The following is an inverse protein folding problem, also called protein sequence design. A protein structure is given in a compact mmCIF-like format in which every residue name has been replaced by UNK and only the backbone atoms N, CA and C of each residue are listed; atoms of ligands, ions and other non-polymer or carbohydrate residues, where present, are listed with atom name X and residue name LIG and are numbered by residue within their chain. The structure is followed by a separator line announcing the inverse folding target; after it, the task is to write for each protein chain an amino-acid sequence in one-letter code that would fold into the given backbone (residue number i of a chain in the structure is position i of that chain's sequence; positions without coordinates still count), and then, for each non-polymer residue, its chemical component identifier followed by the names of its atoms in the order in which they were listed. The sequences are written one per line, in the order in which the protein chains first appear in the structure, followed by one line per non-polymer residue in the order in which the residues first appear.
data_IF_725939792078
#
_entry.id   IF_725939792078
#
_cell.length_a   1.000
_cell.length_b   1.000
_cell.length_c   1.000
_cell.angle_alpha   90.00
_cell.angle_beta   90.00
_cell.angle_gamma   90.00
#
_symmetry.space_group_name_H-M   'P 1'
#
loop_
_entity.id
_entity.type
_entity.pdbx_description
1 polymer ?
#
# COMPACT_ATOMS: atom_id res chain seq x y z
N UNK A 1 23.89 -2.95 7.87
CA UNK A 1 23.13 -1.77 6.84
C UNK A 1 21.18 -1.63 7.94
N UNK A 2 20.52 -3.02 7.86
CA UNK A 2 19.70 -2.36 8.51
C UNK A 2 19.25 -1.06 9.87
N UNK A 3 20.40 -1.87 11.12
CA UNK A 3 20.60 -0.36 12.31
C UNK A 3 20.87 1.17 11.31
N UNK A 4 21.18 1.04 10.11
CA UNK A 4 21.70 2.67 9.71
C UNK A 4 20.46 3.23 9.43
N UNK A 5 19.74 2.66 8.14
CA UNK A 5 18.93 3.13 7.50
C UNK A 5 17.44 2.42 7.48
N UNK A 6 17.35 1.32 8.15
CA UNK A 6 15.65 0.96 8.60
C UNK A 6 15.04 0.71 6.84
N UNK A 7 13.61 1.05 6.93
CA UNK A 7 13.07 1.31 5.94
C UNK A 7 13.62 2.42 4.69
N UNK A 8 14.11 3.43 4.83
CA UNK A 8 14.65 4.31 4.40
C UNK A 8 15.85 4.16 3.26
N UNK A 9 16.34 2.80 3.59
CA UNK A 9 16.83 2.29 2.39
C UNK A 9 16.38 1.73 1.53
N UNK A 10 14.76 1.90 0.60
CA UNK A 10 13.99 1.52 0.15
C UNK A 10 14.16 2.52 -1.24
N UNK A 11 14.07 4.05 -0.84
CA UNK A 11 13.87 4.81 -1.33
C UNK A 11 15.00 4.73 -2.48
N UNK A 12 16.29 4.74 -2.20
CA UNK A 12 17.00 4.52 -3.38
C UNK A 12 16.99 3.55 -3.97
N UNK A 13 16.27 2.25 -3.30
CA UNK A 13 15.95 1.02 -4.15
C UNK A 13 14.72 1.16 -5.39
N UNK A 14 13.98 2.14 -4.20
CA UNK A 14 12.63 2.12 -5.42
C UNK A 14 12.84 2.89 -6.60
N UNK A 15 13.68 4.37 -6.44
CA UNK A 15 14.54 5.15 -7.24
C UNK A 15 14.93 3.92 -8.73
N UNK A 16 16.43 3.38 -8.53
CA UNK A 16 16.88 2.87 -8.81
C UNK A 16 16.11 1.62 -10.04
N UNK A 17 15.38 1.08 -8.93
CA UNK A 17 14.10 -0.13 -9.42
C UNK A 17 12.97 0.73 -10.44
N UNK A 18 12.57 2.14 -10.24
CA UNK A 18 11.75 3.04 -11.25
C UNK A 18 10.37 2.07 -10.81
N UNK A 19 10.15 2.31 -9.29
CA UNK A 19 9.48 1.99 -7.93
C UNK A 19 8.91 2.76 -7.84
N UNK A 20 9.81 4.12 -7.19
CA UNK A 20 9.19 5.62 -6.52
C UNK A 20 8.54 6.38 -6.98
N UNK A 21 6.98 6.35 -6.18
CA UNK A 21 5.98 7.14 -6.99
C UNK A 21 6.75 8.77 -6.83
N UNK A 22 6.16 9.54 -8.08
CA UNK A 22 6.56 10.61 -8.26
C UNK A 22 5.73 11.52 -8.90
N UNK A 23 5.15 12.87 -8.16
CA UNK A 23 4.37 13.22 -8.95
C UNK A 23 3.01 12.42 -9.27
N UNK A 24 2.14 12.29 -8.18
CA UNK A 24 0.93 11.26 -7.87
C UNK A 24 1.19 10.16 -8.55
N UNK A 25 2.10 9.50 -8.88
CA UNK A 25 2.75 7.90 -9.67
C UNK A 25 2.67 8.19 -11.06
N UNK A 26 2.73 9.25 -12.05
CA UNK A 26 3.01 9.88 -13.07
C UNK A 26 4.24 9.15 -13.47
N UNK A 27 5.40 9.18 -12.80
CA UNK A 27 6.64 8.73 -12.80
C UNK A 27 6.91 7.66 -11.28
N UNK A 28 7.97 7.15 -11.87
CA UNK A 28 8.57 5.45 -10.94
C UNK A 28 9.86 6.36 -10.76
N UNK A 29 10.14 7.22 -10.87
CA UNK A 29 11.47 7.89 -10.75
C UNK A 29 11.69 9.42 -10.32
N UNK A 30 12.41 10.06 -9.28
CA UNK A 30 12.36 10.88 -9.07
C UNK A 30 13.95 11.92 -8.80
N UNK A 31 14.07 12.61 -9.75
CA UNK A 31 15.67 13.65 -9.70
C UNK A 31 16.56 13.78 -8.60
N UNK A 32 15.47 13.90 -7.26
CA UNK A 32 15.85 14.49 -6.19
C UNK A 32 15.91 13.47 -5.30
N UNK A 33 15.43 12.42 -5.51
CA UNK A 33 15.04 11.04 -4.67
C UNK A 33 16.80 10.64 -3.57
N UNK A 34 18.00 11.15 -3.65
CA UNK A 34 19.09 11.39 -2.88
C UNK A 34 19.56 12.52 -2.06
N UNK A 35 18.60 13.38 -2.13
CA UNK A 35 18.26 14.93 -0.77
C UNK A 35 17.15 14.23 0.09
N UNK A 36 16.60 13.19 0.12
CA UNK A 36 15.44 12.49 0.46
C UNK A 36 15.52 11.37 1.10
N UNK A 37 16.65 10.37 0.84
CA UNK A 37 16.80 9.32 0.82
C UNK A 37 17.45 8.70 1.91
N UNK A 38 17.72 7.37 1.96
CA UNK A 38 18.57 6.52 3.30
C UNK A 38 20.09 6.96 3.77
N UNK A 39 20.57 7.67 2.55
CA UNK A 39 21.92 7.95 2.93
C UNK A 39 21.81 8.94 4.08
N UNK A 40 21.02 10.39 3.15
CA UNK A 40 20.75 11.75 3.53
C UNK A 40 20.20 11.78 4.66
N UNK A 41 19.57 10.67 5.28
CA UNK A 41 18.95 10.58 6.34
C UNK A 41 19.67 10.11 8.05
N UNK A 42 21.06 8.87 7.25
CA UNK A 42 21.79 8.99 8.21
C UNK A 42 22.72 9.98 8.83
N UNK A 43 22.78 11.53 7.52
CA UNK A 43 23.81 12.41 8.02
C UNK A 43 22.67 13.42 8.83
N UNK A 44 21.55 13.24 9.14
CA UNK A 44 20.63 14.15 10.01
C UNK A 44 20.23 13.42 11.31
N UNK A 45 20.41 12.02 11.40
CA UNK A 45 19.52 10.90 12.19
C UNK A 45 20.73 11.35 13.45
N UNK A 46 19.51 11.44 14.40
CA UNK A 46 20.36 11.69 15.86
C UNK A 46 19.60 10.84 17.21
N UNK A 47 18.85 10.14 17.14
CA UNK A 47 18.35 8.68 17.80
C UNK A 47 17.80 7.56 17.04
N UNK A 48 17.47 6.72 17.34
CA UNK A 48 17.06 5.26 17.08
C UNK A 48 16.00 4.80 18.32
N UNK A 49 14.62 4.55 18.01
CA UNK A 49 13.92 3.93 18.68
C UNK A 49 13.04 2.34 18.36
N UNK A 50 12.69 1.60 18.99
CA UNK A 50 11.90 0.41 18.71
C UNK A 50 11.20 -0.30 19.03
N UNK A 51 10.17 -0.84 18.54
CA UNK A 51 8.88 -1.28 19.60
C UNK A 51 9.32 -2.33 20.62
N UNK A 52 8.79 -2.56 21.75
CA UNK A 52 8.76 -3.46 22.22
C UNK A 52 9.24 -4.77 21.81
N UNK A 53 10.53 -5.28 23.33
CA UNK A 53 11.05 -6.17 22.33
C UNK A 53 11.90 -6.40 21.33
N UNK A 54 11.74 -4.86 20.56
CA UNK A 54 12.55 -5.39 19.51
C UNK A 54 13.99 -5.32 19.56
N UNK A 55 14.87 -6.11 19.20
CA UNK A 55 16.44 -6.33 19.14
C UNK A 55 17.12 -5.58 17.22
N UNK A 56 15.94 -5.12 16.92
CA UNK A 56 16.28 -4.73 15.98
C UNK A 56 15.85 -3.12 15.15
N UNK A 57 15.74 -2.22 16.29
CA UNK A 57 15.51 -1.08 15.71
C UNK A 57 15.56 -0.16 15.08
N UNK A 58 14.31 0.26 14.10
CA UNK A 58 14.49 0.69 12.66
C UNK A 58 13.90 2.36 12.85
N UNK A 59 12.85 2.27 14.08
CA UNK A 59 12.61 3.76 14.28
C UNK A 59 13.32 5.27 14.18
N UNK A 60 14.05 5.76 12.70
CA UNK A 60 15.11 6.57 12.58
C UNK A 60 14.63 7.99 13.25
N UNK A 61 14.77 8.37 14.13
CA UNK A 61 14.67 9.97 14.78
C UNK A 61 15.96 11.14 14.01
N UNK A 62 15.52 11.46 13.35
CA UNK A 62 16.17 13.01 12.61
C UNK A 62 16.21 14.35 13.04
N UNK A 63 17.03 15.11 13.31
CA UNK A 63 16.77 16.59 14.01
C UNK A 63 17.04 17.13 12.72
N UNK A 64 16.08 17.98 12.60
CA UNK A 64 15.81 18.81 11.09
C UNK A 64 15.42 20.27 11.23
N UNK A 65 15.87 21.09 10.41
CA UNK A 65 15.40 22.20 10.57
C UNK A 65 15.05 23.24 9.53
N UNK A 66 13.57 23.88 9.07
CA UNK A 66 13.22 24.67 8.43
C UNK A 66 12.42 25.80 9.04
N UNK A 67 12.96 27.28 8.51
CA UNK A 67 12.52 28.25 8.71
C UNK A 67 13.10 28.61 10.03
N UNK A 68 14.41 28.25 10.38
CA UNK A 68 14.95 28.76 11.78
C UNK A 68 14.38 27.50 13.22
N UNK A 69 13.51 26.86 12.35
CA UNK A 69 12.74 25.85 13.66
C UNK A 69 13.55 24.50 13.66
N UNK A 70 13.91 24.11 14.82
CA UNK A 70 14.97 22.81 14.61
C UNK A 70 13.82 22.18 15.54
N UNK A 71 13.82 20.89 15.13
CA UNK A 71 12.43 20.07 15.74
C UNK A 71 13.07 18.37 15.18
N UNK A 72 12.42 17.75 15.36
CA UNK A 72 12.87 16.02 15.54
C UNK A 72 11.45 15.20 14.95
N UNK A 73 11.99 14.20 13.64
CA UNK A 73 10.76 13.55 13.79
C UNK A 73 11.56 12.41 13.34
N UNK A 74 10.48 10.83 13.44
CA UNK A 74 10.84 9.84 13.02
C UNK A 74 10.32 9.10 11.65
N UNK A 75 11.36 9.03 10.95
CA UNK A 75 10.83 8.65 9.61
C UNK A 75 10.67 6.91 8.93
N UNK A 76 10.04 7.12 8.18
CA UNK A 76 10.12 5.54 7.60
C UNK A 76 9.80 5.40 5.97
N UNK A 77 9.87 4.98 5.20
CA UNK A 77 9.87 4.97 3.77
C UNK A 77 8.70 5.29 3.05
N UNK A 78 6.96 5.01 3.39
CA UNK A 78 6.26 5.03 2.86
C UNK A 78 6.27 6.93 3.38
N UNK A 79 6.51 6.97 4.38
CA UNK A 79 5.88 8.65 5.00
C UNK A 79 6.95 9.07 3.77
N UNK A 80 8.25 9.17 3.68
CA UNK A 80 9.44 10.05 3.21
C UNK A 80 8.72 9.94 1.23
N UNK A 81 8.56 8.75 1.08
CA UNK A 81 8.15 8.61 -0.39
C UNK A 81 7.02 9.47 -0.67
N UNK A 82 5.68 9.48 -0.11
CA UNK A 82 4.78 10.08 -0.25
C UNK A 82 4.11 11.55 0.46
N UNK A 83 4.86 11.49 1.41
CA UNK A 83 5.04 13.55 1.55
C UNK A 83 6.31 13.71 0.68
N UNK A 84 7.10 13.48 0.58
CA UNK A 84 8.66 13.84 -0.66
C UNK A 84 8.35 13.39 -2.31
N UNK A 85 8.43 12.66 -2.82
CA UNK A 85 8.61 12.50 -4.49
C UNK A 85 7.24 12.41 -4.95
N UNK A 86 6.15 11.84 -4.26
CA UNK A 86 5.08 11.79 -4.96
C UNK A 86 4.32 13.16 -4.56
N UNK A 87 4.62 14.26 -4.08
CA UNK A 87 4.15 15.72 -4.16
C UNK A 87 5.11 16.59 -4.82
N UNK A 88 6.68 16.52 -5.30
CA UNK A 88 7.51 16.57 -5.61
C UNK A 88 8.20 17.53 -4.81
N UNK A 89 8.42 17.32 -3.64
CA UNK A 89 9.04 17.84 -2.66
C UNK A 89 10.78 17.18 -2.52
N UNK A 90 11.47 17.29 -2.43
CA UNK A 90 12.74 16.98 -3.01
C UNK A 90 13.80 17.41 -1.91
N UNK A 91 13.30 17.75 -0.59
CA UNK A 91 14.12 18.26 0.81
C UNK A 91 13.59 17.75 2.13
N UNK A 92 14.43 16.65 2.29
CA UNK A 92 14.00 15.54 3.92
C UNK A 92 13.99 16.75 4.92
N UNK A 93 14.28 17.94 5.10
CA UNK A 93 13.94 18.30 6.19
C UNK A 93 12.47 19.22 6.24
N UNK A 94 11.87 19.62 4.79
CA UNK A 94 10.95 19.87 5.11
C UNK A 94 9.80 18.34 5.06
N UNK A 95 10.41 17.29 4.84
CA UNK A 95 9.66 16.21 4.53
C UNK A 95 9.52 15.70 5.48
N UNK A 96 10.00 16.24 6.97
CA UNK A 96 10.61 15.23 8.20
C UNK A 96 9.26 16.97 9.10
N UNK A 97 9.14 18.07 8.45
CA UNK A 97 8.07 18.44 9.36
C UNK A 97 6.49 18.23 8.59
N UNK A 98 6.45 17.59 7.56
CA UNK A 98 5.21 17.45 7.11
C UNK A 98 4.66 16.10 8.22
N UNK A 99 5.55 15.37 8.09
CA UNK A 99 5.62 14.49 8.65
C UNK A 99 5.36 14.20 10.10
N UNK A 100 6.35 14.93 10.82
CA UNK A 100 5.95 15.36 12.18
C UNK A 100 4.65 15.95 12.55
N UNK A 101 3.89 16.53 11.71
CA UNK A 101 2.45 16.91 11.86
C UNK A 101 1.93 16.30 11.26
N UNK A 102 1.58 15.51 10.29
CA UNK A 102 1.13 13.55 10.23
C UNK A 102 0.92 13.13 11.56
N UNK A 103 2.11 12.89 12.19
CA UNK A 103 2.28 12.32 13.30
C UNK A 103 1.27 12.68 14.41
N UNK A 104 1.52 14.11 14.88
CA UNK A 104 0.92 14.90 16.22
C UNK A 104 -0.78 15.42 15.67
N UNK A 105 -1.13 14.94 14.34
CA UNK A 105 -2.90 14.96 13.93
C UNK A 105 -3.50 13.80 13.96
N UNK A 106 -2.04 12.72 14.04
CA UNK A 106 -2.69 11.35 13.70
C UNK A 106 -2.99 10.90 11.99
N UNK A 107 -2.91 11.61 10.88
CA UNK A 107 -3.15 11.62 9.99
C UNK A 107 -2.23 10.66 9.36
N UNK A 108 -2.64 9.16 8.50
CA UNK A 108 -1.71 8.48 7.83
C UNK A 108 -1.31 9.13 6.87
N UNK A 109 0.00 8.94 6.82
CA UNK A 109 1.16 9.71 5.76
C UNK A 109 0.85 9.50 4.59
N UNK A 110 0.60 7.75 4.41
CA UNK A 110 -0.16 7.45 2.62
C UNK A 110 -0.78 8.29 2.24
N UNK A 111 -2.01 8.22 2.70
CA UNK A 111 -3.39 8.82 2.44
C UNK A 111 -3.25 10.30 2.09
N UNK A 112 -2.26 11.25 2.97
CA UNK A 112 -2.11 12.14 2.94
C UNK A 112 -1.51 12.39 1.81
N UNK A 113 0.04 11.76 1.50
CA UNK A 113 0.44 12.11 0.31
C UNK A 113 -0.38 12.00 -0.96
N UNK A 114 -0.81 11.07 -1.22
CA UNK A 114 -2.17 10.50 -2.05
C UNK A 114 -3.14 11.65 -2.21
N UNK A 115 -3.55 12.20 -1.44
CA UNK A 115 -4.61 13.28 -1.40
C UNK A 115 -3.58 14.87 -1.88
N UNK A 116 -2.50 15.01 -1.38
CA UNK A 116 -2.19 16.32 -1.85
C UNK A 116 -1.56 16.16 -3.14
N UNK A 117 -0.71 14.74 -3.88
CA UNK A 117 -0.48 14.35 -4.83
C UNK A 117 -1.79 14.74 -6.00
N UNK A 118 -2.98 13.96 -5.88
CA UNK A 118 -4.30 14.22 -6.47
C UNK A 118 -4.14 15.51 -6.71
N UNK A 119 -4.40 16.61 -5.43
CA UNK A 119 -4.94 17.58 -5.38
C UNK A 119 -4.29 18.97 -6.35
N UNK A 120 -2.73 18.70 -5.91
CA UNK A 120 -1.66 19.24 -6.88
C UNK A 120 -1.79 19.17 -8.46
N UNK A 121 -2.06 17.71 -9.08
CA UNK A 121 -2.04 17.06 -10.76
C UNK A 121 -3.78 18.06 -10.85
N UNK A 122 -4.72 17.88 -9.94
CA UNK A 122 -5.89 18.62 -10.55
C UNK A 122 -6.00 20.09 -10.40
N UNK A 123 -4.84 20.89 -9.87
CA UNK A 123 -4.48 22.17 -9.89
C UNK A 123 -3.87 22.77 -11.30
N UNK A 124 -3.04 21.41 -11.59
CA UNK A 124 -1.93 21.92 -12.55
C UNK A 124 -3.06 21.60 -14.06
N UNK A 125 -3.94 20.54 -13.67
CA UNK A 125 -4.78 20.34 -14.58
C UNK A 125 -6.07 21.64 -14.83
N UNK A 126 -5.94 22.32 -14.20
CA UNK A 126 -7.20 23.49 -13.80
C UNK A 126 -8.31 22.68 -13.90
N UNK A 127 -8.42 21.81 -13.17
CA UNK A 127 -9.98 21.31 -12.54
C UNK A 127 -10.36 21.64 -11.22
N UNK A 128 -9.42 22.31 -10.59
CA UNK A 128 -9.97 22.97 -8.93
C UNK A 128 -8.97 24.25 -9.72
N UNK A 129 -9.84 25.71 -8.65
CA UNK A 129 -9.17 26.53 -8.83
C UNK A 129 -8.59 27.13 -8.15
N UNK A 130 -7.69 26.49 -6.95
CA UNK A 130 -6.37 26.46 -5.97
C UNK A 130 -5.59 26.39 -6.26
N UNK A 131 -4.38 27.41 -7.04
CA UNK A 131 -3.12 27.29 -7.00
C UNK A 131 -1.96 26.76 -6.19
N UNK A 132 -1.87 25.08 -6.38
CA UNK A 132 -1.01 24.14 -5.93
C UNK A 132 -0.06 24.06 -7.09
N UNK A 133 1.50 24.15 -6.58
CA UNK A 133 2.52 23.41 -7.24
C UNK A 133 3.43 22.59 -6.69
N UNK A 134 3.63 21.71 -7.59
CA UNK A 134 4.29 20.36 -7.05
C UNK A 134 5.84 21.03 -6.31
N UNK A 135 5.81 20.30 -5.20
CA UNK A 135 7.28 20.83 -4.12
C UNK A 135 7.00 22.15 -3.66
N UNK A 136 5.51 22.60 -3.19
CA UNK A 136 4.90 23.78 -2.78
C UNK A 136 4.71 23.37 -1.03
N UNK A 137 6.07 23.31 -0.38
CA UNK A 137 5.74 22.73 1.42
C UNK A 137 4.77 23.53 2.04
N UNK A 138 4.81 25.34 1.50
CA UNK A 138 4.31 26.44 2.60
C UNK A 138 2.85 25.93 2.04
N UNK A 139 2.20 25.76 0.96
CA UNK A 139 0.54 25.09 0.60
C UNK A 139 0.61 24.08 1.06
N UNK A 140 1.71 22.70 0.81
CA UNK A 140 1.07 21.73 1.86
C UNK A 140 0.73 21.58 3.30
N UNK A 141 1.86 22.26 3.89
CA UNK A 141 1.45 22.35 5.46
C UNK A 141 0.41 23.09 5.72
N UNK A 142 -0.05 24.62 5.09
CA UNK A 142 -1.67 24.44 5.15
C UNK A 142 -2.33 24.30 5.20
N UNK A 143 -2.81 22.90 3.71
CA UNK A 143 -3.24 21.69 3.67
C UNK A 143 -3.80 21.13 4.38
N UNK A 144 -2.54 20.76 4.98
CA UNK A 144 -2.46 18.98 6.22
C UNK A 144 -3.10 20.17 7.17
N UNK A 145 -2.78 21.21 7.99
CA UNK A 145 -4.22 21.87 8.34
C UNK A 145 -5.17 22.03 8.18
N UNK A 146 -5.56 22.44 7.24
CA UNK A 146 -6.86 22.53 6.60
C UNK A 146 -7.46 20.89 6.48
N UNK A 147 -7.38 20.15 6.32
CA UNK A 147 -7.98 18.84 6.35
C UNK A 147 -7.99 18.45 7.66
N UNK A 148 -6.99 18.14 8.60
CA UNK A 148 -7.22 18.30 9.97
C UNK A 148 -8.17 19.41 10.35
N UNK A 149 -8.29 20.64 10.51
CA UNK A 149 -9.00 21.12 11.00
C UNK A 149 -10.69 21.20 9.95
N UNK A 150 -10.94 20.35 8.71
CA UNK A 150 -11.78 20.41 8.05
C UNK A 150 -11.81 22.12 7.38
N UNK A 151 -10.87 23.09 6.90
CA UNK A 151 -11.50 24.12 6.64
C UNK A 151 -11.31 24.45 4.63
N UNK A 152 -11.79 25.07 4.59
CA UNK A 152 -12.57 25.36 3.12
C UNK A 152 -12.13 24.66 2.42
N UNK A 153 -11.10 24.29 1.23
CA UNK A 153 -10.79 22.84 0.38
C UNK A 153 -10.46 21.66 1.15
N UNK A 154 -10.00 21.85 2.58
CA UNK A 154 -9.58 20.59 3.36
C UNK A 154 -10.64 19.70 3.79
N UNK A 155 -12.08 20.01 3.79
CA UNK A 155 -13.33 19.45 4.09
C UNK A 155 -13.39 18.51 3.18
N UNK A 156 -13.51 18.66 1.88
CA UNK A 156 -13.37 18.11 0.94
C UNK A 156 -12.07 16.83 0.71
N UNK A 157 -11.11 17.40 1.24
CA UNK A 157 -9.96 16.63 0.86
C UNK A 157 -9.74 15.50 2.20
N UNK A 158 -10.37 15.90 2.81
CA UNK A 158 -10.27 14.77 4.04
C UNK A 158 -11.35 13.43 4.16
N UNK A 159 -11.94 13.76 2.86
CA UNK A 159 -12.45 12.59 2.52
C UNK A 159 -11.75 11.29 1.90
N UNK A 160 -10.50 11.69 1.14
CA UNK A 160 -9.41 10.78 0.71
C UNK A 160 -10.36 11.02 -1.07
N UNK A 161 -8.95 10.28 -2.00
CA UNK A 161 -9.01 10.63 -3.16
C UNK A 161 -10.41 9.52 -4.09
N UNK A 162 -10.36 8.80 -3.32
CA UNK A 162 -12.12 8.07 -3.98
C UNK A 162 -13.32 9.20 -3.71
N UNK A 163 -13.22 9.80 -3.19
CA UNK A 163 -14.15 10.78 -2.69
C UNK A 163 -14.39 12.03 -3.36
N UNK A 164 -13.09 12.34 -3.28
CA UNK A 164 -12.73 13.87 -4.41
C UNK A 164 -13.38 13.30 -5.66
N UNK A 165 -12.56 11.96 -6.06
CA UNK A 165 -12.90 11.66 -7.62
C UNK A 165 -14.44 11.59 -7.89
N UNK A 166 -15.00 11.30 -7.24
CA UNK A 166 -16.42 10.98 -7.13
C UNK A 166 -17.52 12.27 -7.14
N UNK A 167 -17.17 12.81 -6.51
CA UNK A 167 -17.42 14.53 -5.87
C UNK A 167 -17.23 15.26 -7.57
N UNK A 168 -16.29 15.39 -7.72
CA UNK A 168 -15.65 16.30 -9.03
C UNK A 168 -16.50 15.74 -10.48
N UNK A 169 -15.99 14.14 -10.47
CA UNK A 169 -16.67 13.10 -11.46
C UNK A 169 -15.88 13.57 -12.73
N UNK A 170 -16.31 13.66 -13.97
CA UNK A 170 -15.11 13.35 -15.21
C UNK A 170 -14.38 12.22 -15.55
N UNK A 171 -12.89 12.56 -15.71
CA UNK A 171 -11.63 12.24 -15.92
C UNK A 171 -10.96 11.50 -14.36
N UNK A 172 -11.15 12.68 -13.47
CA UNK A 172 -10.67 12.58 -12.03
C UNK A 172 -10.52 10.97 -11.44
N UNK A 173 -11.49 10.22 -11.75
CA UNK A 173 -11.38 8.73 -11.01
C UNK A 173 -9.51 8.14 -11.83
N UNK A 174 -9.18 8.27 -13.02
CA UNK A 174 -7.80 7.95 -13.62
C UNK A 174 -6.57 8.67 -12.71
N UNK A 175 -7.18 9.75 -12.49
CA UNK A 175 -6.04 10.33 -11.17
C UNK A 175 -6.25 9.83 -10.36
N UNK A 176 -6.78 9.54 -9.25
CA UNK A 176 -7.41 8.90 -7.95
C UNK A 176 -6.80 7.47 -7.58
N UNK A 177 -5.24 7.63 -7.07
CA UNK A 177 -4.50 6.66 -6.73
C UNK A 177 -4.68 6.13 -5.62
N UNK A 178 -6.05 4.59 -5.79
CA UNK A 178 -6.67 4.00 -4.58
C UNK A 178 -7.15 2.72 -5.08
N UNK A 179 -7.83 1.61 -4.68
CA UNK A 179 -8.07 0.40 -4.24
C UNK A 179 -8.99 -0.02 -3.18
N UNK A 180 -10.52 -0.11 -3.26
CA UNK A 180 -11.75 -0.42 -2.36
C UNK A 180 -11.82 1.06 -1.75
N UNK A 181 -11.22 2.24 -1.93
CA UNK A 181 -11.07 3.46 -1.62
C UNK A 181 -9.80 3.93 -0.82
N UNK A 182 -9.24 2.74 -0.31
CA UNK A 182 -8.29 3.15 0.70
C UNK A 182 -6.47 3.33 -1.00
N UNK A 183 -6.02 4.54 -0.07
CA UNK A 183 -4.83 4.98 -1.25
C UNK A 183 -3.75 4.33 -1.72
N UNK A 184 -2.87 4.24 -2.63
CA UNK A 184 -2.09 3.42 -3.09
C UNK A 184 -0.50 3.31 -1.98
N UNK A 185 -0.18 2.94 -1.48
CA UNK A 185 1.35 3.11 -0.58
C UNK A 185 2.47 3.06 -1.93
N UNK A 186 3.43 3.10 -1.41
CA UNK A 186 4.62 3.75 -1.88
C UNK A 186 5.43 3.00 -3.32
N UNK A 187 4.78 2.32 -3.80
CA UNK A 187 5.58 1.44 -4.18
C UNK A 187 4.64 1.79 -6.11
N UNK A 188 5.32 2.24 -6.92
CA UNK A 188 4.73 2.50 -8.29
C UNK A 188 4.64 1.24 -9.60
N UNK A 189 3.48 0.65 -10.02
CA UNK A 189 3.18 -0.93 -10.58
C UNK A 189 3.25 -0.05 -12.18
N UNK A 190 3.48 0.42 -12.87
CA UNK A 190 3.46 0.35 -14.38
C UNK A 190 4.23 -0.68 -15.01
N UNK A 191 5.31 -1.24 -14.49
CA UNK A 191 6.05 -2.03 -14.83
C UNK A 191 6.15 -3.28 -13.55
N UNK A 192 5.10 -3.78 -12.57
CA UNK A 192 5.16 -4.07 -11.32
C UNK A 192 3.77 -5.11 -11.36
N UNK A 193 3.35 -6.02 -12.47
CA UNK A 193 1.86 -6.48 -11.94
C UNK A 193 1.30 -7.41 -11.12
N UNK A 194 2.74 -8.19 -10.51
CA UNK A 194 2.37 -9.02 -9.45
C UNK A 194 2.21 -7.95 -8.21
N UNK A 195 2.78 -6.71 -7.77
CA UNK A 195 2.44 -5.49 -7.13
C UNK A 195 1.48 -5.36 -7.54
N UNK A 196 0.94 -5.07 -8.71
CA UNK A 196 -0.34 -4.61 -8.80
C UNK A 196 -1.67 -5.09 -8.35
N UNK A 197 -0.83 -6.41 -8.59
CA UNK A 197 -2.36 -7.87 -8.30
C UNK A 197 -2.46 -7.94 -6.30
N UNK A 198 -0.99 -7.36 -5.77
CA UNK A 198 -1.06 -7.12 -4.35
C UNK A 198 -1.87 -6.32 -3.93
N UNK A 199 -1.85 -5.10 -4.33
CA UNK A 199 -2.76 -4.11 -4.42
C UNK A 199 -4.41 -4.35 -4.82
N UNK A 200 -4.56 -4.68 -5.77
CA UNK A 200 -5.97 -5.11 -5.97
C UNK A 200 -6.34 -6.09 -5.05
N UNK A 201 -5.64 -6.70 -4.63
CA UNK A 201 -6.73 -7.90 -3.72
C UNK A 201 -6.14 -7.98 -2.38
N UNK A 202 -5.33 -7.10 -1.82
CA UNK A 202 -5.37 -6.46 -0.43
C UNK A 202 -6.89 -6.36 0.28
N UNK A 203 -6.96 -7.24 1.19
CA UNK A 203 -8.23 -7.52 1.93
C UNK A 203 -8.79 -6.23 2.29
N UNK A 204 -7.73 -5.23 2.76
CA UNK A 204 -8.04 -4.03 3.46
C UNK A 204 -7.85 -2.47 2.21
N UNK A 205 -7.72 -2.89 0.85
CA UNK A 205 -7.39 -1.92 -0.35
C UNK A 205 -6.22 -1.57 -0.52
N UNK A 206 -6.01 -0.83 -1.14
CA UNK A 206 -4.63 -0.51 -1.50
C UNK A 206 -3.18 -0.21 -0.67
N UNK A 207 -2.50 -1.60 0.12
CA UNK A 207 -1.93 -1.55 0.85
C UNK A 207 -0.70 -2.73 0.72
N UNK A 208 0.32 -2.22 0.71
CA UNK A 208 1.42 -3.14 -0.02
C UNK A 208 2.36 -4.38 1.36
N UNK A 209 1.12 -4.39 2.46
CA UNK A 209 1.52 -4.51 3.85
C UNK A 209 1.03 -6.16 3.68
N UNK A 210 0.36 -6.89 3.00
CA UNK A 210 -0.10 -8.11 3.50
C UNK A 210 0.66 -8.52 2.14
N UNK A 211 0.56 -7.98 0.59
CA UNK A 211 2.00 -8.63 -0.26
C UNK A 211 3.28 -7.74 -0.65
N UNK A 212 4.23 -7.57 0.04
CA UNK A 212 5.00 -6.49 -0.56
C UNK A 212 6.05 -7.15 -1.72
N UNK A 213 5.19 -7.78 -2.97
CA UNK A 213 5.81 -8.20 -3.58
C UNK A 213 6.92 -7.95 -4.40
N UNK A 214 6.94 -6.94 -4.99
CA UNK A 214 7.23 -5.72 -5.74
C UNK A 214 9.15 -6.78 -5.80
N UNK A 215 9.78 -6.41 -4.94
CA UNK A 215 11.14 -7.22 -4.65
C UNK A 215 11.12 -8.41 -5.30
N UNK A 216 10.20 -9.33 -4.91
CA UNK A 216 9.85 -10.55 -5.13
C UNK A 216 9.97 -10.77 -6.58
N UNK A 217 9.38 -10.25 -7.41
CA UNK A 217 8.74 -9.75 -8.54
C UNK A 217 9.43 -9.38 -9.42
N UNK A 218 10.85 -8.82 -9.02
CA UNK A 218 11.72 -8.41 -9.98
C UNK A 218 12.77 -9.67 -10.08
N UNK A 219 12.90 -9.96 -9.24
CA UNK A 219 13.71 -11.87 -9.30
C UNK A 219 13.08 -12.50 -10.49
N UNK A 220 11.56 -12.66 -10.29
CA UNK A 220 10.57 -13.75 -10.71
C UNK A 220 10.17 -12.90 -12.55
N UNK A 221 11.01 -12.28 -12.93
CA UNK A 221 10.81 -11.57 -14.05
C UNK A 221 9.97 -10.95 -14.02
N UNK A 222 10.30 -9.38 -13.74
CA UNK A 222 9.35 -8.22 -13.88
C UNK A 222 7.96 -8.02 -14.56
N UNK A 223 8.52 -8.10 -16.06
CA UNK A 223 7.00 -8.01 -17.09
C UNK A 223 6.28 -9.30 -17.25
N UNK A 224 6.38 -10.47 -16.53
CA UNK A 224 5.83 -11.76 -16.79
C UNK A 224 4.45 -11.89 -16.40
N UNK A 225 3.66 -12.08 -16.83
CA UNK A 225 2.12 -12.17 -16.10
C UNK A 225 2.12 -13.94 -16.29
N UNK A 226 2.30 -14.50 -14.94
CA UNK A 226 2.09 -15.73 -15.00
C UNK A 226 1.79 -16.68 -13.49
N UNK A 227 1.36 -17.85 -13.66
CA UNK A 227 0.49 -18.31 -12.38
C UNK A 227 1.23 -18.52 -10.97
N UNK A 228 3.10 -18.97 -11.54
CA UNK A 228 3.67 -19.03 -10.52
C UNK A 228 4.03 -17.50 -9.31
N UNK A 229 3.88 -16.57 -10.30
CA UNK A 229 4.00 -15.19 -9.82
C UNK A 229 2.71 -14.79 -8.24
N UNK A 230 1.02 -15.32 -8.38
CA UNK A 230 -0.10 -15.32 -8.20
C UNK A 230 0.16 -16.74 -6.88
N UNK A 231 0.99 -17.52 -7.26
CA UNK A 231 1.22 -18.53 -6.22
C UNK A 231 1.97 -17.92 -4.95
N UNK A 232 3.14 -17.28 -5.27
CA UNK A 232 4.32 -17.10 -4.40
C UNK A 232 3.20 -15.58 -3.86
N UNK A 233 2.68 -15.31 -4.55
CA UNK A 233 1.74 -13.58 -4.00
C UNK A 233 0.42 -14.46 -2.78
N UNK A 234 -0.02 -15.28 -3.17
CA UNK A 234 -1.22 -15.93 -2.02
C UNK A 234 -0.18 -16.40 -1.41
N UNK A 235 1.26 -17.44 -1.20
CA UNK A 235 1.94 -17.53 -0.36
C UNK A 235 2.14 -15.95 0.55
N UNK A 236 2.62 -15.73 0.04
CA UNK A 236 3.26 -14.17 0.79
C UNK A 236 2.33 -13.49 1.56
N UNK A 237 0.97 -13.35 0.74
CA UNK A 237 -0.28 -12.43 1.57
C UNK A 237 -0.68 -13.96 2.90
N UNK A 238 -0.25 -15.06 3.12
CA UNK A 238 -0.86 -16.08 4.19
C UNK A 238 -0.01 -15.73 5.15
N UNK A 239 1.29 -15.59 4.53
CA UNK A 239 2.57 -15.07 5.66
C UNK A 239 1.91 -13.71 6.33
N UNK A 240 2.34 -12.81 5.66
CA UNK A 240 1.99 -11.38 5.94
C UNK A 240 1.17 -10.90 6.28
N UNK A 241 0.11 -10.97 5.74
CA UNK A 241 -1.57 -10.71 6.34
C UNK A 241 -1.91 -11.76 7.37
N UNK A 242 -1.67 -13.07 7.15
CA UNK A 242 -2.43 -14.29 7.86
C UNK A 242 -1.40 -14.21 9.14
N UNK A 243 -0.96 -15.32 9.21
CA UNK A 243 0.24 -15.44 10.64
C UNK A 243 0.82 -14.53 11.26
N UNK A 244 1.33 -12.90 10.36
CA UNK A 244 1.56 -12.02 11.14
C UNK A 244 0.71 -11.26 11.94
N UNK A 245 -0.15 -10.84 11.12
CA UNK A 245 -1.57 -10.51 11.77
C UNK A 245 -2.20 -11.18 12.73
N UNK A 246 -2.01 -12.67 12.62
CA UNK A 246 -2.90 -13.27 13.58
C UNK A 246 -2.04 -13.31 14.98
N UNK A 247 -0.60 -13.72 14.97
CA UNK A 247 0.53 -13.38 15.88
C UNK A 247 0.51 -11.94 16.21
N UNK A 248 0.40 -11.13 15.50
CA UNK A 248 0.60 -9.79 15.66
C UNK A 248 1.95 -9.26 16.10
N UNK A 249 2.93 -9.88 15.38
CA UNK A 249 4.28 -9.67 15.63
C UNK A 249 5.01 -9.14 14.53
N UNK A 250 6.36 -8.53 14.68
CA UNK A 250 6.97 -7.80 13.38
C UNK A 250 7.34 -8.78 12.56
N UNK A 251 6.92 -8.65 11.42
CA UNK A 251 7.37 -9.11 10.18
C UNK A 251 8.90 -9.02 9.34
N UNK A 252 9.44 -7.86 9.89
CA UNK A 252 10.98 -7.49 9.64
C UNK A 252 11.95 -8.15 10.17
N UNK A 253 12.20 -8.80 11.30
CA UNK A 253 12.82 -10.04 12.02
C UNK A 253 12.96 -10.92 10.41
N UNK A 254 11.89 -11.33 10.06
CA UNK A 254 11.77 -12.27 8.82
C UNK A 254 12.46 -11.93 7.37
N UNK A 255 11.67 -10.88 7.13
CA UNK A 255 12.55 -10.22 5.70
C UNK A 255 13.52 -9.32 5.62
N UNK A 256 14.07 -8.99 6.92
CA UNK A 256 15.35 -8.49 6.62
C UNK A 256 16.48 -8.61 7.22
N UNK A 257 16.29 -9.66 8.51
CA UNK A 257 17.61 -10.24 8.94
C UNK A 257 17.65 -11.72 8.57
N UNK A 258 16.74 -12.44 7.63
CA UNK A 258 16.39 -13.62 7.48
C UNK A 258 16.05 -14.84 8.65
N UNK A 259 15.57 -14.17 9.75
CA UNK A 259 15.07 -15.30 10.57
C UNK A 259 13.89 -15.87 10.05
N UNK A 260 14.41 -17.19 10.62
CA UNK A 260 13.40 -18.55 9.70
C UNK A 260 12.03 -18.44 10.28
N UNK A 261 10.87 -18.81 9.89
CA UNK A 261 9.97 -18.87 9.82
C UNK A 261 9.40 -20.00 10.65
N UNK A 262 10.08 -20.43 10.68
CA UNK A 262 10.18 -21.92 11.61
C UNK A 262 10.12 -21.42 13.25
N UNK A 263 10.63 -20.19 13.29
CA UNK A 263 10.92 -19.90 14.80
C UNK A 263 9.57 -19.17 15.21
N UNK A 264 8.73 -18.66 15.13
CA UNK A 264 7.19 -18.22 14.72
C UNK A 264 6.17 -19.65 15.25
N UNK A 265 6.65 -20.61 14.57
CA UNK A 265 5.58 -21.51 15.19
C UNK A 265 6.40 -22.84 16.27
N UNK A 266 7.53 -22.38 16.70
CA UNK A 266 8.38 -22.90 17.83
C UNK A 266 7.72 -22.08 19.29
N UNK A 267 7.76 -20.58 19.25
CA UNK A 267 7.53 -19.64 19.51
C UNK A 267 5.69 -19.62 20.48
N UNK A 268 4.80 -19.57 19.26
CA UNK A 268 3.35 -19.84 19.33
C UNK A 268 3.46 -20.96 20.34
N UNK A 269 4.15 -22.37 19.60
CA UNK A 269 3.53 -23.34 21.45
C UNK A 269 4.78 -23.38 22.12
N UNK A 270 5.45 -22.79 22.50
CA UNK A 270 6.06 -22.19 23.95
C UNK A 270 5.05 -21.61 24.72
N UNK A 271 4.45 -20.53 23.75
CA UNK A 271 3.63 -19.19 24.62
C UNK A 271 2.22 -20.12 24.71
N UNK A 272 1.98 -21.32 24.21
CA UNK A 272 0.25 -20.90 24.04
C UNK A 272 0.21 -23.17 24.38
N UNK A 273 1.00 -23.75 24.34
CA UNK A 273 1.15 -25.03 24.44
C UNK A 273 0.41 -25.72 23.07
N UNK A 274 -0.39 -25.27 22.14
CA UNK A 274 -0.83 -25.93 20.63
C UNK A 274 0.39 -25.61 19.57
N UNK A 275 -0.15 -27.26 19.39
CA UNK A 275 1.11 -27.27 18.00
C UNK A 275 0.51 -27.17 16.60
N UNK A 276 0.86 -26.35 16.25
CA UNK A 276 0.41 -25.75 14.99
C UNK A 276 1.49 -26.08 13.85
N UNK A 277 0.75 -26.89 12.27
CA UNK A 277 1.98 -26.91 11.05
C UNK A 277 1.67 -25.78 9.96
N UNK A 278 2.41 -26.21 9.08
CA UNK A 278 1.96 -24.82 7.97
C UNK A 278 1.20 -25.04 7.19
N UNK A 279 0.07 -26.40 6.71
CA UNK A 279 -0.92 -26.23 6.37
C UNK A 279 -2.20 -25.69 7.56
N UNK A 280 -2.13 -25.89 8.75
CA UNK A 280 -3.26 -25.13 9.76
C UNK A 280 -2.94 -23.90 9.73
N UNK A 281 -1.42 -22.93 9.19
CA UNK A 281 -1.38 -21.63 9.33
C UNK A 281 -2.09 -21.21 8.07
N UNK A 282 -1.81 -22.03 6.98
CA UNK A 282 -2.00 -21.67 5.58
C UNK A 282 -3.87 -21.74 5.49
N UNK A 283 -4.04 -23.03 6.38
CA UNK A 283 -5.82 -22.88 6.26
C UNK A 283 -6.56 -21.71 6.77
N UNK A 284 -6.18 -21.53 8.45
CA UNK A 284 -6.33 -20.13 9.08
C UNK A 284 -6.35 -18.84 8.28
N UNK A 285 -5.19 -18.57 7.95
CA UNK A 285 -4.82 -17.89 6.49
C UNK A 285 -5.90 -17.78 5.93
N UNK A 286 -6.47 -18.56 4.94
CA UNK A 286 -7.02 -18.29 3.63
C UNK A 286 -8.73 -18.56 5.00
N UNK A 287 -8.78 -19.07 5.61
CA UNK A 287 -9.90 -18.46 6.48
C UNK A 287 -10.39 -17.11 6.46
N UNK A 288 -9.41 -16.71 7.67
CA UNK A 288 -9.35 -14.97 7.69
C UNK A 288 -9.54 -14.26 6.19
N UNK A 289 -8.86 -14.60 5.13
CA UNK A 289 -8.68 -14.13 4.00
C UNK A 289 -10.26 -14.03 3.20
N UNK A 290 -10.78 -15.29 3.59
CA UNK A 290 -12.33 -15.69 3.06
C UNK A 290 -13.15 -14.94 3.44
N UNK A 291 -13.55 -14.94 5.04
CA UNK A 291 -13.98 -14.00 5.87
C UNK A 291 -14.34 -12.90 5.58
N UNK A 292 -12.94 -11.93 5.73
CA UNK A 292 -12.64 -10.74 5.40
C UNK A 292 -13.93 -10.41 3.67
N UNK A 293 -13.14 -11.36 3.13
CA UNK A 293 -13.96 -10.93 1.63
C UNK A 293 -15.48 -11.33 1.56
N UNK A 294 -15.78 -12.67 2.63
CA UNK A 294 -17.54 -12.65 2.68
C UNK A 294 -17.92 -11.54 3.28
N UNK A 295 -17.32 -10.10 4.14
CA UNK A 295 -17.87 -9.41 4.43
C UNK A 295 -17.64 -8.03 3.91
N UNK A 296 -16.88 -7.99 2.76
CA UNK A 296 -17.05 -7.32 1.57
C UNK A 296 -17.67 -7.10 0.56
N UNK A 297 -18.64 -8.95 0.27
CA UNK A 297 -19.06 -9.05 -0.15
C UNK A 297 -20.84 -8.21 0.11
N UNK A 298 -20.83 -8.97 1.14
CA UNK A 298 -22.37 -8.80 2.25
C UNK A 298 -22.79 -7.29 2.08
N UNK A 299 -21.25 -6.41 2.80
CA UNK A 299 -22.16 -5.12 2.83
C UNK A 299 -21.54 -3.84 1.37
N UNK A 300 -21.25 -4.78 0.78
CA UNK A 300 -20.93 -3.89 -0.50
C UNK A 300 -22.85 -4.04 -1.32
N UNK A 301 -23.03 -4.97 -1.17
CA UNK A 301 -24.38 -5.63 -1.86
C UNK A 301 -26.00 -4.81 -1.13
N UNK A 302 -25.66 -4.98 0.76
CA UNK A 302 -26.06 -4.59 1.37
C UNK A 302 -26.40 -2.66 1.26
N UNK A 303 -25.30 -2.43 1.14
CA UNK A 303 -25.44 -0.53 0.37
C UNK A 303 -26.03 -0.38 -0.53
N UNK A 304 -26.23 -1.53 -1.82
CA UNK A 304 -26.83 -0.79 -2.71
C UNK A 304 -25.69 -0.91 -4.01
N UNK A 305 -24.49 -1.15 -3.62
CA UNK A 305 -23.63 -1.40 -4.52
C UNK A 305 -23.45 -2.73 -5.28
N UNK A 306 -22.51 -2.33 -6.35
CA UNK A 306 -22.38 -4.05 -7.29
C UNK A 306 -20.95 -4.11 -6.74
N UNK A 307 -20.96 -5.63 -6.88
CA UNK A 307 -19.92 -6.33 -6.64
C UNK A 307 -18.87 -6.93 -7.94
N UNK A 308 -17.93 -6.67 -8.40
CA UNK A 308 -17.65 -7.15 -9.42
C UNK A 308 -15.79 -7.47 -9.31
N UNK A 309 -14.99 -7.66 -10.32
CA UNK A 309 -13.65 -7.68 -10.56
C UNK A 309 -13.22 -6.22 -10.28
N UNK A 310 -13.98 -5.42 -10.65
CA UNK A 310 -13.61 -3.72 -10.33
C UNK A 310 -13.07 -3.88 -8.98
N UNK A 311 -13.28 -4.81 -8.05
CA UNK A 311 -12.95 -4.29 -6.19
C UNK A 311 -11.50 -4.86 -6.68
N UNK A 312 -10.98 -5.70 -6.95
CA UNK A 312 -10.05 -5.80 -6.99
C UNK A 312 -8.85 -5.47 -8.33
N UNK A 313 -9.42 -4.23 -8.99
CA UNK A 313 -8.44 -3.86 -10.42
C UNK A 313 -7.75 -2.29 -10.10
N UNK A 314 -6.37 -2.41 -10.06
CA UNK A 314 -5.50 -1.26 -9.93
C UNK A 314 -5.88 -0.05 -11.00
N UNK A 315 -5.93 0.92 -10.08
CA UNK A 315 -5.69 2.33 -10.83
C UNK A 315 -5.20 2.55 -12.47
N UNK A 316 -6.57 2.87 -12.48
CA UNK A 316 -6.59 3.41 -14.37
C UNK A 316 -5.09 3.88 -14.68
N UNK A 317 -4.28 4.76 -14.54
CA UNK A 317 -3.42 5.12 -14.62
C UNK A 317 -2.53 4.55 -15.31
N UNK A 318 -2.19 3.00 -14.08
CA UNK A 318 -1.16 2.05 -14.22
C UNK A 318 -1.19 1.40 -15.71
N UNK A 319 -2.50 1.36 -16.68
CA UNK A 319 -2.93 0.91 -17.94
C UNK A 319 -2.83 1.69 -18.92
N UNK A 320 -3.65 3.13 -18.45
CA UNK A 320 -3.18 4.16 -19.78
C UNK A 320 -2.40 4.57 -19.85
N UNK A 321 -1.62 5.21 -19.17
CA UNK A 321 -0.54 6.70 -18.72
C UNK A 321 0.51 5.17 -18.73
N UNK A 322 1.81 5.51 -19.77
CA UNK A 322 2.93 4.81 -19.27
C UNK A 322 3.75 5.87 -18.87
N UNK A 323 5.32 5.30 -18.18
CA UNK A 323 5.94 6.12 -17.53
C UNK A 323 6.66 6.84 -18.37
N UNK A 324 7.31 8.21 -18.51
CA UNK A 324 7.85 8.87 -19.24
C UNK A 324 9.76 9.20 -18.59
N UNK A 325 9.51 8.73 -17.83
CA UNK A 325 11.22 8.96 -17.06
C UNK A 325 12.12 7.48 -16.64
N UNK A 326 13.29 7.05 -16.40
CA UNK A 326 14.12 6.06 -16.28
C UNK A 326 14.11 5.10 -16.89
N UNK A 327 14.03 3.96 -16.70
CA UNK A 327 15.27 2.88 -17.63
C UNK A 327 13.79 2.07 -17.84
N UNK A 328 12.63 2.52 -17.23
CA UNK A 328 11.33 1.40 -17.99
C UNK A 328 10.28 2.91 -18.52
N UNK A 329 11.28 3.77 -19.17
CA UNK A 329 9.91 4.65 -20.02
C UNK A 329 9.61 3.81 -21.16
N UNK A 330 8.24 3.88 -21.45
CA UNK A 330 7.34 3.49 -22.62
C UNK A 330 6.18 2.56 -21.65
N UNK A 331 6.64 2.00 -19.90
CA UNK A 331 6.10 0.87 -19.67
C UNK A 331 4.77 1.44 -18.96
N UNK A 332 3.73 0.44 -18.90
CA UNK A 332 2.35 0.60 -18.42
C UNK A 332 2.03 -1.14 -18.33
N UNK A 333 1.52 -1.38 -17.69
CA UNK A 333 0.28 -2.66 -17.63
C UNK A 333 -0.26 -3.22 -18.57
N UNK A 334 -0.66 -4.49 -19.07
CA UNK A 334 -1.35 -4.96 -19.75
C UNK A 334 -2.50 -5.31 -18.76
N UNK A 335 -3.86 -4.49 -19.37
CA UNK A 335 -5.19 -5.27 -18.78
C UNK A 335 -5.62 -6.74 -19.14
N UNK A 336 -5.10 -7.44 -20.33
CA UNK A 336 -5.42 -9.05 -19.99
C UNK A 336 -4.96 -9.24 -19.53
N UNK A 337 -3.25 -9.15 -19.60
CA UNK A 337 -2.42 -9.85 -18.77
C UNK A 337 -2.52 -10.14 -17.00
N UNK A 338 -3.22 -8.82 -16.44
CA UNK A 338 -3.43 -8.46 -15.34
C UNK A 338 -5.04 -9.26 -15.15
N UNK A 339 -5.14 -8.89 -16.07
CA UNK A 339 -7.31 -9.94 -16.11
C UNK A 339 -6.79 -11.73 -15.97
N UNK A 340 -5.79 -12.23 -16.49
CA UNK A 340 -5.48 -13.63 -16.15
C UNK A 340 -4.79 -14.09 -14.75
N UNK A 341 -4.09 -12.89 -14.17
CA UNK A 341 -3.86 -12.89 -13.44
C UNK A 341 -4.46 -12.97 -11.97
N UNK A 342 -5.33 -12.21 -12.42
CA UNK A 342 -6.60 -12.23 -11.31
C UNK A 342 -7.43 -13.53 -11.29
N UNK A 343 -7.59 -14.02 -12.36
CA UNK A 343 -8.62 -15.32 -12.57
C UNK A 343 -7.57 -16.39 -11.98
N UNK A 344 -6.31 -16.70 -12.03
CA UNK A 344 -5.63 -17.16 -11.71
C UNK A 344 -5.87 -17.26 -9.86
N UNK A 345 -5.33 -15.78 -9.03
CA UNK A 345 -5.50 -15.37 -7.56
C UNK A 345 -7.04 -16.00 -7.10
N UNK A 346 -8.32 -15.80 -7.91
CA UNK A 346 -9.47 -16.80 -7.28
C UNK A 346 -9.54 -17.86 -7.49
N UNK A 347 -8.67 -18.87 -8.73
CA UNK A 347 -8.52 -20.51 -8.43
C UNK A 347 -8.30 -20.78 -7.51
N UNK A 348 -6.93 -20.12 -7.21
CA UNK A 348 -5.86 -20.42 -5.87
C UNK A 348 -6.60 -20.24 -4.51
N UNK A 349 -7.65 -19.08 -5.01
CA UNK A 349 -8.51 -18.58 -3.39
C UNK A 349 -9.66 -19.63 -3.27
N UNK A 350 -9.84 -20.13 -4.14
CA UNK A 350 -11.18 -21.02 -4.40
C UNK A 350 -12.48 -20.05 -4.25
N UNK A 351 -12.35 -19.20 -5.00
CA UNK A 351 -13.43 -17.79 -5.41
C UNK A 351 -14.02 -17.79 -6.79
N UNK A 352 -15.16 -17.58 -6.65
CA UNK A 352 -15.53 -17.45 -8.00
C UNK A 352 -15.20 -16.43 -9.29
N UNK A 353 -15.58 -16.36 -10.61
CA UNK A 353 -14.88 -15.37 -11.50
C UNK A 353 -15.01 -14.53 -11.11
N UNK A 354 -15.93 -13.67 -9.89
CA UNK A 354 -16.11 -12.59 -9.81
C UNK A 354 -14.94 -11.99 -8.26
N UNK A 355 -14.80 -13.40 -7.52
CA UNK A 355 -13.78 -13.44 -6.33
C UNK A 355 -14.83 -13.52 -5.17
N UNK A 356 -16.28 -14.10 -5.63
CA UNK A 356 -16.71 -14.28 -4.62
C UNK A 356 -16.12 -15.92 -4.03
N UNK A 357 -16.32 -15.72 -2.67
CA UNK A 357 -15.96 -17.66 -1.77
C UNK A 357 -16.87 -18.21 -2.77
N UNK A 358 -17.00 -19.74 -3.26
CA UNK A 358 -17.64 -20.90 -3.50
C UNK A 358 -18.40 -21.30 -2.35
N UNK A 359 -19.32 -21.83 -2.00
CA UNK A 359 -19.59 -22.98 -0.90
C UNK A 359 -18.71 -24.01 -0.33
N UNK A 360 -18.18 -24.79 -1.36
CA UNK A 360 -16.95 -25.61 -1.47
C UNK A 360 -15.45 -25.36 -0.62
N UNK A 361 -15.14 -23.84 -0.95
CA UNK A 361 -14.49 -23.51 -0.06
C UNK A 361 -14.74 -23.16 1.62
N UNK A 362 -15.88 -22.32 1.71
CA UNK A 362 -16.52 -22.12 3.26
C UNK A 362 -16.60 -23.44 3.56
N UNK A 363 -17.01 -24.24 3.43
CA UNK A 363 -17.00 -25.74 3.86
C UNK A 363 -15.53 -26.36 4.51
N UNK A 364 -14.43 -26.00 3.26
CA UNK A 364 -13.25 -26.62 3.67
C UNK A 364 -12.50 -25.74 4.51
N UNK A 365 -12.96 -24.50 4.43
CA UNK A 365 -12.30 -23.83 5.63
C UNK A 365 -12.86 -23.54 7.44
N UNK A 366 -14.20 -24.39 7.15
CA UNK A 366 -14.82 -24.39 8.84
C UNK A 366 -15.67 -23.15 8.90
N UNK A 367 -16.16 -22.53 7.69
CA UNK A 367 -16.66 -21.32 8.03
C UNK A 367 -18.31 -21.51 7.30
N UNK A 368 -18.50 -22.42 7.04
CA UNK A 368 -20.15 -22.86 6.40
C UNK A 368 -21.12 -21.69 6.80
N UNK A 369 -21.39 -21.78 8.25
CA UNK A 369 -22.16 -21.11 8.84
C UNK A 369 -22.74 -19.78 8.15
N UNK A 370 -21.47 -19.21 7.05
CA UNK A 370 -21.96 -17.43 6.63
C UNK A 370 -22.62 -17.97 5.42
N UNK A 371 -22.74 -18.99 5.17
CA UNK A 371 -23.21 -19.25 3.53
C UNK A 371 -24.68 -18.82 3.79
N UNK A 372 -25.88 -19.24 4.48
CA UNK A 372 -27.17 -18.65 4.33
C UNK A 372 -27.24 -17.30 4.79
N UNK A 373 -26.34 -16.21 5.24
CA UNK A 373 -26.24 -15.37 5.27
C UNK A 373 -25.74 -14.18 3.79
N UNK A 374 -24.47 -14.59 3.66
CA UNK A 374 -23.95 -14.30 1.95
C UNK A 374 -24.95 -14.60 1.28
N UNK A 375 -26.21 -16.17 1.28
CA UNK A 375 -26.69 -16.13 0.27
C UNK A 375 -28.35 -15.03 -0.11
N UNK A 376 -28.52 -14.39 1.24
CA UNK A 376 -29.23 -13.12 1.11
C UNK A 376 -28.53 -12.15 0.35
N UNK A 377 -27.72 -12.05 0.08
CA UNK A 377 -27.13 -10.83 -0.73
C UNK A 377 -26.47 -11.38 -2.12
N UNK A 378 -25.88 -12.33 -2.39
CA UNK A 378 -25.64 -13.02 -3.77
C UNK A 378 -25.79 -14.58 -3.99
N UNK A 379 -25.75 -14.71 -5.38
CA UNK A 379 -25.65 -16.47 -5.18
C UNK A 379 -24.96 -17.15 -5.53
N UNK A 380 -24.21 -17.74 -4.07
CA UNK A 380 -23.07 -18.65 -4.60
C UNK A 380 -23.02 -19.40 -5.07
N UNK A 381 -21.56 -19.97 -5.93
CA UNK A 381 -20.97 -20.99 -6.69
C UNK A 381 -20.95 -22.29 -5.51
N UNK A 382 -20.78 -23.41 -6.13
CA UNK A 382 -20.62 -24.65 -5.31
C UNK A 382 -18.65 -24.80 -5.29
#
# INVERSE_FOLDING_TARGET
FWLRQGTMSTIEWANTNSCLPTHNFREGVFDNASMIGGNFMETIKVRQKGCPYCEIPCGNIVRYEVDGVLDEAELDYENVAMLGSNIGLGDLHKVSDLNLKADLYGLDTISLGNVLGLTTELSEKKIISDAIEWGDYKKFKELIEDITYRRGLGDLLAEGVRYIAYKLGGDVYKYAMHVKGLEVSAYDCHAAPGMALAYGTSPIGAHHKDAWFIATEIKMGRSLYSKEKVERLVWMQNIRGGLFESLTTCRFPWLETSLDLEYYLKFLYSATGVRFSWDDIYTVANRIYTLIRSFWVREYIAEGRGWSTLMDTPPARWFEEPLTKGSLAGSKLSIDGYKQMLNWYYELRGWDSNGVPKKSTLYNLGISEIIPVLERFTKLSE
#
